data_IF_320829810763
#
_entry.id   IF_320829810763
#
_cell.length_a   1.000
_cell.length_b   1.000
_cell.length_c   1.000
_cell.angle_alpha   90.00
_cell.angle_beta   90.00
_cell.angle_gamma   90.00
#
_symmetry.space_group_name_H-M   'P 1'
#
loop_
_entity.id
_entity.type
_entity.pdbx_description
1 polymer ?
#
# COMPACT_ATOMS: atom_id res chain seq x y z
N UNK A 1 -51.85 11.22 36.89
CA UNK A 1 -51.53 10.25 35.78
C UNK A 1 -49.74 9.96 35.38
N UNK A 2 -49.97 9.16 36.13
CA UNK A 2 -49.29 7.97 35.86
C UNK A 2 -48.53 7.56 34.41
N UNK A 3 -47.21 6.90 34.35
CA UNK A 3 -47.09 5.47 35.38
C UNK A 3 -45.27 5.70 35.53
N UNK A 4 -44.46 5.54 36.82
CA UNK A 4 -43.33 4.49 36.59
C UNK A 4 -44.06 3.01 36.32
N UNK A 5 -42.67 2.73 35.25
CA UNK A 5 -41.87 1.89 34.40
C UNK A 5 -40.84 1.48 35.26
N UNK A 6 -40.92 0.81 36.31
CA UNK A 6 -40.08 -0.15 36.89
C UNK A 6 -39.57 -0.79 36.10
N UNK A 7 -38.01 -0.50 35.74
CA UNK A 7 -37.11 -1.70 35.11
C UNK A 7 -36.29 -2.12 36.26
N UNK A 8 -36.29 -3.36 36.42
CA UNK A 8 -36.06 -4.38 37.09
C UNK A 8 -34.31 -4.74 36.64
N UNK A 9 -33.41 -4.49 37.77
CA UNK A 9 -32.02 -5.15 37.10
C UNK A 9 -31.92 -6.33 36.54
N UNK A 10 -31.95 -6.74 35.03
CA UNK A 10 -31.69 -8.32 34.58
C UNK A 10 -29.95 -8.26 35.29
N UNK A 11 -30.40 -9.46 35.88
CA UNK A 11 -29.04 -10.38 36.34
C UNK A 11 -28.84 -11.12 35.61
N UNK A 12 -28.10 -11.04 34.77
CA UNK A 12 -27.17 -11.54 33.89
C UNK A 12 -25.60 -12.09 34.74
N UNK A 13 -25.53 -13.38 35.08
CA UNK A 13 -24.71 -13.89 35.56
C UNK A 13 -23.54 -13.94 34.57
N UNK A 14 -22.75 -13.05 34.02
CA UNK A 14 -21.18 -13.42 33.14
C UNK A 14 -20.41 -14.30 33.86
N UNK A 15 -20.26 -15.33 33.65
CA UNK A 15 -19.73 -16.29 33.85
C UNK A 15 -18.17 -16.02 33.43
N UNK A 16 -16.84 -16.19 34.42
CA UNK A 16 -15.94 -16.04 34.17
C UNK A 16 -15.13 -16.73 33.20
N UNK A 17 -15.04 -16.33 31.96
CA UNK A 17 -14.85 -17.03 31.10
C UNK A 17 -13.24 -16.33 30.99
N UNK A 18 -12.58 -17.81 31.34
CA UNK A 18 -10.89 -18.04 31.14
C UNK A 18 -10.51 -17.98 29.91
N UNK A 19 -9.74 -16.88 29.64
CA UNK A 19 -9.06 -16.65 28.43
C UNK A 19 -7.77 -17.87 28.70
N UNK A 20 -7.51 -18.99 28.02
CA UNK A 20 -6.33 -19.82 27.64
C UNK A 20 -5.54 -18.81 26.67
N UNK A 21 -4.27 -18.90 28.39
CA UNK A 21 -2.94 -18.21 27.42
C UNK A 21 -2.61 -19.33 26.58
N UNK A 22 -2.60 -18.94 25.33
CA UNK A 22 -1.71 -19.32 24.31
C UNK A 22 -0.89 -18.61 24.02
N UNK A 23 0.50 -19.24 24.31
CA UNK A 23 1.30 -19.14 24.28
C UNK A 23 2.28 -17.72 22.95
N UNK A 24 2.32 -16.89 23.47
CA UNK A 24 2.55 -15.68 22.30
C UNK A 24 4.84 -16.46 21.55
N UNK A 25 3.99 -17.39 20.09
CA UNK A 25 5.18 -17.58 20.12
C UNK A 25 6.24 -16.18 19.44
N UNK A 26 7.39 -16.55 19.60
CA UNK A 26 8.53 -15.02 19.90
C UNK A 26 8.30 -14.92 17.27
N UNK A 27 8.10 -13.98 17.58
CA UNK A 27 8.03 -13.69 15.98
C UNK A 27 9.39 -13.52 15.69
N UNK A 28 10.12 -14.77 15.86
CA UNK A 28 11.32 -14.55 14.98
C UNK A 28 11.43 -14.64 13.21
N UNK A 29 12.09 -13.89 12.79
CA UNK A 29 12.28 -13.08 11.08
C UNK A 29 11.19 -12.21 10.90
N UNK A 30 11.53 -11.30 10.40
CA UNK A 30 10.26 -10.26 9.47
C UNK A 30 9.87 -10.84 8.16
N UNK A 31 8.75 -11.55 8.14
CA UNK A 31 7.81 -11.68 6.81
C UNK A 31 8.27 -10.99 5.76
N UNK A 32 9.55 -11.63 5.18
CA UNK A 32 10.00 -10.59 3.51
C UNK A 32 9.15 -11.38 2.28
N UNK A 33 8.54 -10.59 1.74
CA UNK A 33 7.90 -11.01 0.26
C UNK A 33 8.34 -10.49 -0.81
N UNK A 34 8.25 -11.54 -1.16
CA UNK A 34 8.98 -10.98 -2.82
C UNK A 34 7.85 -10.61 -4.18
N UNK A 35 8.32 -9.22 -4.42
CA UNK A 35 7.71 -8.93 -5.81
C UNK A 35 8.85 -8.65 -6.89
N UNK A 36 7.80 -8.91 -7.91
CA UNK A 36 8.71 -9.17 -9.68
C UNK A 36 8.81 -7.34 -9.90
N UNK A 37 9.87 -6.90 -9.77
CA UNK A 37 10.57 -5.74 -10.35
C UNK A 37 9.55 -4.45 -11.26
N UNK A 38 9.25 -5.28 -12.37
CA UNK A 38 8.41 -4.93 -13.40
C UNK A 38 6.61 -4.58 -12.75
N UNK A 39 6.71 -5.29 -11.99
CA UNK A 39 4.92 -5.21 -11.10
C UNK A 39 5.17 -3.63 -10.14
N UNK A 40 6.21 -2.55 -10.09
CA UNK A 40 6.68 -2.05 -9.49
C UNK A 40 7.19 -0.59 -10.53
N UNK A 41 6.69 -1.24 -11.45
CA UNK A 41 7.00 0.11 -12.76
C UNK A 41 6.13 0.75 -13.36
N UNK A 42 6.12 1.82 -13.24
CA UNK A 42 5.39 2.96 -14.32
C UNK A 42 4.37 2.11 -15.88
N UNK A 43 3.54 1.56 -15.98
CA UNK A 43 3.45 1.47 -17.40
C UNK A 43 3.69 2.36 -18.30
N UNK A 44 3.17 4.06 -18.12
CA UNK A 44 3.69 4.60 -19.21
C UNK A 44 4.82 5.69 -19.10
N UNK A 45 5.76 5.66 -18.19
CA UNK A 45 7.32 5.37 -18.48
C UNK A 45 8.07 4.57 -18.00
N UNK A 46 7.85 3.12 -18.18
CA UNK A 46 8.78 2.68 -17.93
C UNK A 46 9.65 2.06 -16.56
N UNK A 47 9.74 3.29 -15.68
CA UNK A 47 10.40 3.78 -14.78
C UNK A 47 9.66 2.68 -13.20
N UNK A 48 10.43 2.62 -12.40
CA UNK A 48 10.07 2.76 -11.00
C UNK A 48 8.93 3.33 -10.61
N UNK A 49 7.78 3.61 -9.86
CA UNK A 49 6.82 4.55 -9.38
C UNK A 49 7.34 5.30 -8.31
N UNK A 50 7.36 7.25 -9.02
CA UNK A 50 8.21 7.42 -8.18
C UNK A 50 7.31 8.56 -7.19
N UNK A 51 7.55 8.71 -5.85
CA UNK A 51 6.66 9.19 -4.97
C UNK A 51 5.37 7.97 -4.67
N UNK A 52 3.96 8.70 -4.22
CA UNK A 52 3.15 8.13 -4.33
C UNK A 52 2.10 7.85 -5.26
N UNK A 53 2.20 6.80 -6.41
CA UNK A 53 1.67 6.90 -7.44
C UNK A 53 0.47 7.16 -7.72
N UNK A 54 -0.35 7.63 -8.74
CA UNK A 54 -1.68 7.88 -9.00
C UNK A 54 -2.52 6.83 -9.18
N UNK A 55 -3.52 6.31 -8.50
CA UNK A 55 -4.86 5.33 -9.54
C UNK A 55 -6.02 5.96 -9.45
N UNK A 56 -6.26 5.31 -10.90
CA UNK A 56 -7.21 5.13 -11.02
C UNK A 56 -8.51 4.68 -10.52
N UNK A 57 -9.99 4.79 -10.69
CA UNK A 57 -10.76 4.28 -10.67
C UNK A 57 -10.88 2.51 -10.88
N UNK A 58 -10.20 2.19 -11.70
CA UNK A 58 -9.74 0.88 -12.19
C UNK A 58 -8.92 0.22 -11.81
N UNK A 59 -7.94 0.71 -10.49
CA UNK A 59 -7.10 0.25 -9.86
C UNK A 59 -5.63 0.27 -10.35
N UNK A 60 -5.56 0.78 -11.72
CA UNK A 60 -4.00 0.65 -12.35
C UNK A 60 -3.26 2.36 -11.76
N UNK A 61 -1.98 1.90 -11.53
CA UNK A 61 -1.89 3.01 -11.05
C UNK A 61 -0.35 3.83 -12.20
N UNK A 62 -0.19 4.96 -12.04
CA UNK A 62 0.70 5.75 -12.69
C UNK A 62 1.79 6.58 -12.16
N UNK A 63 2.77 6.97 -12.15
CA UNK A 63 3.49 8.51 -11.47
C UNK A 63 2.76 9.74 -11.92
N UNK A 64 2.56 10.48 -11.05
CA UNK A 64 2.15 11.79 -10.90
C UNK A 64 1.95 12.32 -11.92
N UNK A 65 3.17 12.58 -12.74
CA UNK A 65 3.60 13.21 -14.01
C UNK A 65 3.09 12.43 -15.00
N UNK A 66 3.54 11.43 -15.06
CA UNK A 66 2.47 10.77 -15.98
C UNK A 66 0.82 10.29 -16.35
N UNK A 67 0.29 10.54 -14.79
CA UNK A 67 -1.12 11.11 -14.58
C UNK A 67 -1.68 12.30 -15.45
N UNK A 68 -0.37 13.74 -14.88
CA UNK A 68 -1.04 14.80 -15.45
C UNK A 68 -0.56 15.15 -16.91
N UNK A 69 0.20 14.34 -17.65
CA UNK A 69 0.09 14.16 -18.81
C UNK A 69 -1.05 13.62 -19.60
N UNK A 70 -1.16 12.61 -19.20
CA UNK A 70 -2.79 11.61 -19.31
C UNK A 70 -4.05 12.60 -19.63
N UNK A 71 -4.10 13.46 -18.28
CA UNK A 71 -5.07 13.86 -18.05
C UNK A 71 -4.91 15.44 -19.21
N UNK A 72 -4.20 15.78 -19.53
CA UNK A 72 -3.58 16.93 -20.44
C UNK A 72 -3.82 16.57 -21.90
N UNK A 73 -3.98 15.42 -22.28
CA UNK A 73 -3.96 14.91 -23.54
C UNK A 73 -5.83 14.95 -23.77
N UNK A 74 -6.49 15.03 -22.89
CA UNK A 74 -8.15 15.27 -23.37
C UNK A 74 -8.54 16.73 -22.51
N UNK A 75 -9.55 17.27 -23.51
CA UNK A 75 -10.32 18.16 -22.88
C UNK A 75 -11.60 17.49 -22.07
N UNK A 76 -11.61 16.88 -22.04
CA UNK A 76 -12.81 15.75 -20.89
C UNK A 76 -12.60 15.71 -20.02
N UNK A 77 -13.24 15.71 -18.47
CA UNK A 77 -13.34 15.76 -17.33
C UNK A 77 -13.15 14.21 -16.77
N UNK A 78 -13.62 13.48 -18.38
CA UNK A 78 -13.31 11.60 -17.81
C UNK A 78 -11.35 11.38 -18.23
N UNK A 79 -10.77 9.89 -17.85
CA UNK A 79 -9.58 9.80 -17.76
C UNK A 79 -9.95 8.75 -18.50
N UNK A 80 -9.24 8.29 -19.42
CA UNK A 80 -9.20 6.79 -20.20
C UNK A 80 -8.22 5.93 -19.75
N UNK A 81 -8.26 5.05 -18.91
CA UNK A 81 -7.01 4.42 -18.71
C UNK A 81 -6.42 3.53 -19.58
N UNK A 82 -4.86 4.04 -19.42
CA UNK A 82 -4.05 3.20 -20.87
C UNK A 82 -4.00 1.72 -20.70
N UNK A 83 -3.91 1.07 -20.16
CA UNK A 83 -3.89 -0.09 -20.04
C UNK A 83 -5.37 -1.20 -20.31
N UNK A 84 -6.38 -0.76 -19.37
CA UNK A 84 -7.72 -1.45 -19.64
C UNK A 84 -8.76 -0.45 -20.55
N UNK A 85 -8.18 0.83 -20.53
CA UNK A 85 -9.47 1.55 -21.47
C UNK A 85 -10.68 1.77 -20.76
N UNK A 86 -10.87 1.37 -19.31
CA UNK A 86 -11.66 1.89 -18.40
C UNK A 86 -11.79 3.51 -18.32
N UNK A 87 -13.33 4.28 -18.21
CA UNK A 87 -13.19 5.72 -18.18
C UNK A 87 -13.47 5.54 -16.90
N UNK A 88 -12.76 6.75 -16.12
CA UNK A 88 -12.71 7.30 -14.55
C UNK A 88 -13.26 8.40 -14.52
N UNK A 89 -13.71 8.69 -13.55
CA UNK A 89 -13.44 10.42 -13.31
C UNK A 89 -12.09 11.25 -12.75
N UNK A 90 -11.59 12.39 -13.24
CA UNK A 90 -10.70 12.65 -12.63
C UNK A 90 -10.40 12.77 -11.21
N UNK A 91 -11.31 11.82 -10.21
CA UNK A 91 -10.52 12.10 -9.55
C UNK A 91 -9.29 10.44 -8.43
N UNK A 92 -8.19 10.44 -9.24
CA UNK A 92 -7.45 9.68 -8.93
C UNK A 92 -6.99 10.18 -7.57
N UNK A 93 -7.01 8.83 -7.21
CA UNK A 93 -5.78 8.81 -5.30
C UNK A 93 -4.75 8.19 -5.62
N UNK A 94 -4.07 8.92 -4.38
CA UNK A 94 -2.71 8.26 -4.45
C UNK A 94 -2.59 7.03 -3.77
N UNK A 95 -1.99 6.04 -3.90
CA UNK A 95 -1.43 4.75 -3.65
C UNK A 95 -0.43 4.44 -2.69
N UNK A 96 -0.30 4.80 -1.51
CA UNK A 96 0.52 5.27 -0.78
C UNK A 96 1.46 3.72 -0.37
N UNK A 97 0.83 2.32 -0.60
CA UNK A 97 1.38 1.22 -0.33
C UNK A 97 2.16 1.13 -1.17
N UNK A 98 2.05 1.37 -2.72
CA UNK A 98 3.27 0.83 -3.42
C UNK A 98 4.04 2.05 -3.73
N UNK A 99 4.02 2.93 -3.34
CA UNK A 99 5.10 3.99 -3.10
C UNK A 99 5.62 3.55 -1.71
N UNK A 100 5.55 3.18 -1.03
CA UNK A 100 6.49 2.80 0.48
C UNK A 100 6.78 1.55 -0.05
N UNK A 101 6.46 0.36 -0.60
CA UNK A 101 7.09 -0.61 -1.15
C UNK A 101 8.27 -0.33 -2.45
N UNK A 102 8.21 0.49 -2.97
CA UNK A 102 9.03 1.02 -3.98
C UNK A 102 10.22 1.61 -2.93
N UNK A 103 10.08 2.64 -2.03
CA UNK A 103 10.85 2.89 -1.37
C UNK A 103 11.27 2.04 -0.13
N UNK A 104 11.43 1.18 0.61
CA UNK A 104 11.83 0.00 0.68
C UNK A 104 12.66 -1.06 0.17
N UNK A 105 12.53 -1.31 -1.38
CA UNK A 105 13.28 -1.83 -1.91
C UNK A 105 14.24 -1.15 -2.29
N UNK A 106 14.04 0.62 -2.56
CA UNK A 106 15.28 0.95 -3.25
C UNK A 106 16.45 1.21 -2.03
N UNK A 107 15.89 1.17 -0.40
CA UNK A 107 16.95 1.27 0.70
C UNK A 107 17.46 -0.05 0.92
N UNK A 108 16.69 -1.13 0.27
CA UNK A 108 17.56 -2.60 0.30
C UNK A 108 18.69 -2.74 -0.65
N UNK A 109 18.75 -2.25 -2.06
CA UNK A 109 19.78 -1.74 -3.16
C UNK A 109 20.95 -0.91 -2.28
N UNK A 110 20.55 0.27 -1.90
CA UNK A 110 21.66 1.04 -1.46
C UNK A 110 22.23 0.12 -0.12
N UNK A 111 21.52 0.21 0.11
CA UNK A 111 22.65 -1.24 1.83
C UNK A 111 23.51 -2.41 1.05
N UNK A 112 22.79 -3.40 0.24
CA UNK A 112 23.83 -3.95 -0.68
C UNK A 112 24.61 -3.22 -1.29
N UNK A 113 24.26 -2.37 -2.27
CA UNK A 113 25.51 -1.67 -2.80
C UNK A 113 26.66 -1.28 -1.81
N UNK A 114 26.61 -0.31 -0.72
CA UNK A 114 27.72 -0.47 0.27
C UNK A 114 28.08 -1.66 0.67
N UNK A 115 27.58 -2.76 1.19
CA UNK A 115 28.11 -3.73 1.56
C UNK A 115 28.96 -4.59 0.39
N UNK A 116 28.54 -4.24 -0.54
CA UNK A 116 29.28 -4.75 -1.92
C UNK A 116 30.43 -3.90 -1.87
N UNK A 117 30.68 -2.88 -1.93
CA UNK A 117 31.45 -1.33 -2.27
C UNK A 117 33.01 -1.86 -0.94
N UNK A 118 32.11 -2.47 0.57
CA UNK A 118 33.17 -3.00 0.97
C UNK A 118 34.07 -4.05 0.86
N UNK A 119 33.35 -5.15 0.04
CA UNK A 119 33.83 -6.78 0.01
C UNK A 119 34.83 -6.35 -1.41
N UNK A 120 34.75 -4.97 -2.04
CA UNK A 120 35.81 -5.08 -3.33
C UNK A 120 37.12 -4.22 -3.01
N UNK A 121 37.60 -4.05 -1.59
CA UNK A 121 38.67 -3.31 -1.02
C UNK A 121 39.88 -4.45 -0.20
N UNK A 122 40.15 -5.40 -1.01
CA UNK A 122 41.21 -6.54 -0.61
C UNK A 122 42.03 -6.11 -1.59
N UNK A 123 43.13 -5.81 -1.53
CA UNK A 123 44.16 -5.73 -1.62
C UNK A 123 44.78 -5.84 -2.76
N UNK A 124 45.72 -4.71 -3.12
CA UNK A 124 47.14 -4.14 -3.80
C UNK A 124 47.92 -4.08 -2.66
#
# INVERSE_FOLDING_TARGET
MSENKNVQPYSQSVSRVHVRQEYHEEIDEPETVTVKADALKCPTCLEFFRNAPVMLACGHSFCQDCMLMIKQSRQTRLIRCPICRQQSSNEAQKNYAVGQIVDSADSYVERSASSQACQNLKFK
#
